data_IF_280143393746
#
_entry.id   IF_280143393746
#
_cell.length_a   1.000
_cell.length_b   1.000
_cell.length_c   1.000
_cell.angle_alpha   90.00
_cell.angle_beta   90.00
_cell.angle_gamma   90.00
#
_symmetry.space_group_name_H-M   'P 1'
#
loop_
_entity.id
_entity.type
_entity.pdbx_description
1 polymer ?
#
# COMPACT_ATOMS: atom_id res chain seq x y z
N UNK A 1 19.06 17.71 -5.98
CA UNK A 1 19.91 16.58 -6.59
C UNK A 1 20.72 15.42 -5.67
N UNK A 2 20.40 14.33 -5.45
CA UNK A 2 19.47 13.51 -6.10
C UNK A 2 19.92 12.49 -5.15
N UNK A 3 18.83 11.62 -4.08
CA UNK A 3 18.91 10.23 -3.48
C UNK A 3 18.72 9.30 -5.06
N UNK A 4 19.63 8.95 -5.07
CA UNK A 4 19.99 7.06 -5.58
C UNK A 4 18.86 7.07 -6.86
N UNK A 5 19.52 7.49 -8.26
CA UNK A 5 18.98 7.39 -9.20
C UNK A 5 19.27 5.61 -9.53
N UNK A 6 18.46 5.04 -8.56
CA UNK A 6 18.30 3.64 -9.33
C UNK A 6 18.45 3.21 -10.51
N UNK A 7 19.49 2.80 -10.76
CA UNK A 7 19.71 2.35 -12.66
C UNK A 7 18.82 1.38 -13.18
N UNK A 8 17.58 1.27 -13.24
CA UNK A 8 16.89 -0.02 -13.79
C UNK A 8 17.34 0.03 -15.02
N UNK A 9 18.10 0.75 -15.58
CA UNK A 9 18.55 0.20 -17.59
C UNK A 9 19.93 -0.81 -17.20
N UNK A 10 20.62 -1.32 -16.28
CA UNK A 10 21.22 -2.27 -15.98
C UNK A 10 20.77 -3.69 -15.47
N UNK A 11 19.07 -3.40 -15.28
CA UNK A 11 18.74 -4.97 -15.00
C UNK A 11 17.99 -5.67 -16.22
N UNK A 12 18.39 -7.00 -16.36
CA UNK A 12 17.70 -7.64 -17.32
C UNK A 12 16.32 -6.76 -17.77
N UNK A 13 16.13 -7.16 -18.95
CA UNK A 13 14.87 -6.33 -19.27
C UNK A 13 13.33 -6.61 -18.81
N UNK A 14 13.03 -7.69 -18.66
CA UNK A 14 12.37 -8.58 -17.56
C UNK A 14 11.43 -7.98 -16.49
N UNK A 15 13.19 -7.72 -15.93
CA UNK A 15 12.93 -7.61 -14.25
C UNK A 15 12.86 -6.70 -14.21
N UNK A 16 13.08 -5.11 -14.83
CA UNK A 16 13.00 -4.07 -15.30
C UNK A 16 11.44 -3.55 -14.85
N UNK A 17 10.96 -4.26 -16.53
CA UNK A 17 9.36 -4.05 -16.75
C UNK A 17 8.91 -4.53 -15.25
N UNK A 18 9.06 -5.86 -14.43
CA UNK A 18 7.94 -6.23 -13.52
C UNK A 18 8.55 -5.33 -11.95
N UNK A 19 9.34 -4.90 -11.98
CA UNK A 19 9.53 -3.94 -11.53
C UNK A 19 8.83 -2.25 -11.21
N UNK A 20 8.86 -1.69 -12.73
CA UNK A 20 8.09 -0.93 -13.06
C UNK A 20 6.74 -0.70 -12.72
N UNK A 21 5.92 -2.79 -13.13
CA UNK A 21 4.82 -2.79 -12.79
C UNK A 21 4.57 -2.47 -10.84
N UNK A 22 5.37 -3.18 -9.97
CA UNK A 22 5.55 -3.10 -8.92
C UNK A 22 5.19 -1.86 -8.15
N UNK A 23 6.22 -1.16 -8.64
CA UNK A 23 6.29 0.32 -8.53
C UNK A 23 4.81 1.45 -9.16
N UNK A 24 4.43 0.95 -10.54
CA UNK A 24 2.92 1.65 -10.34
C UNK A 24 1.90 1.38 -9.45
N UNK A 25 2.24 0.17 -8.82
CA UNK A 25 0.97 -0.18 -8.44
C UNK A 25 1.23 0.32 -7.15
N UNK A 26 2.20 0.79 -6.76
CA UNK A 26 2.49 1.32 -5.00
C UNK A 26 1.77 2.50 -4.78
N UNK A 27 2.89 3.46 -5.92
CA UNK A 27 2.28 4.69 -6.34
C UNK A 27 0.42 4.87 -6.82
N UNK A 28 -0.51 4.16 -7.01
CA UNK A 28 -1.47 3.98 -7.02
C UNK A 28 -2.20 3.90 -5.75
N UNK A 29 -1.60 2.89 -5.05
CA UNK A 29 -2.35 2.94 -3.56
C UNK A 29 -2.18 4.21 -2.86
N UNK A 30 -0.39 4.16 -2.93
CA UNK A 30 -0.24 6.07 -2.09
C UNK A 30 -1.16 7.12 -2.14
N UNK A 31 -1.66 7.32 -3.62
CA UNK A 31 -2.87 8.03 -4.59
C UNK A 31 -4.24 8.01 -3.76
N UNK A 32 -4.48 6.27 -3.84
CA UNK A 32 -6.06 6.40 -3.06
C UNK A 32 -5.86 6.37 -1.44
N UNK A 33 -4.79 6.24 -1.15
CA UNK A 33 -4.78 6.68 0.21
C UNK A 33 -5.18 7.90 0.58
N UNK A 34 -4.10 8.76 -0.05
CA UNK A 34 -4.23 10.09 0.05
C UNK A 34 -5.40 10.79 -0.37
N UNK A 35 -5.87 10.40 -1.31
CA UNK A 35 -7.34 10.46 -1.52
C UNK A 35 -8.97 9.87 -0.60
N UNK A 36 -8.10 9.19 0.61
CA UNK A 36 -9.42 8.51 1.67
C UNK A 36 -10.00 7.73 0.50
N UNK A 37 -9.92 7.05 -0.82
CA UNK A 37 -10.87 6.56 -1.67
C UNK A 37 -10.45 4.81 -0.90
N UNK A 38 -10.72 4.35 -0.14
CA UNK A 38 -10.72 3.30 0.59
C UNK A 38 -10.90 2.22 -0.32
N UNK A 39 -12.28 2.15 -1.25
CA UNK A 39 -12.85 1.34 -1.79
C UNK A 39 -11.63 0.98 -2.97
N UNK A 40 -10.92 1.82 -3.46
CA UNK A 40 -10.06 2.05 -4.66
C UNK A 40 -9.25 2.13 -4.03
N UNK A 41 -8.64 2.26 -2.95
CA UNK A 41 -7.08 1.65 -2.21
C UNK A 41 -6.90 0.53 -2.02
N UNK A 42 -7.97 -0.75 -1.65
CA UNK A 42 -8.14 -1.81 -1.63
C UNK A 42 -8.36 -2.33 -2.94
N UNK A 43 -8.56 -1.85 -4.14
CA UNK A 43 -8.57 -2.43 -5.14
C UNK A 43 -7.06 -2.11 -5.67
N UNK A 44 -6.43 -1.22 -5.78
CA UNK A 44 -4.99 -0.91 -6.02
C UNK A 44 -4.04 -2.16 -4.88
N UNK A 45 -4.31 -2.10 -3.90
CA UNK A 45 -3.47 -3.08 -2.86
C UNK A 45 -3.37 -4.35 -3.90
N UNK A 46 -4.27 -4.82 -3.81
CA UNK A 46 -4.85 -6.40 -4.87
C UNK A 46 -3.93 -6.28 -5.89
N UNK A 47 -3.77 -4.90 -6.74
CA UNK A 47 -3.38 -5.18 -8.18
C UNK A 47 -1.80 -5.07 -7.45
N UNK A 48 -0.75 -4.63 -6.63
CA UNK A 48 0.06 -4.19 -5.92
C UNK A 48 0.29 -5.91 -5.67
N UNK A 49 -0.22 -6.66 -4.89
CA UNK A 49 0.01 -7.89 -4.42
C UNK A 49 0.48 -9.02 -5.90
N UNK A 50 -0.45 -8.49 -7.01
CA UNK A 50 -0.19 -9.42 -7.66
C UNK A 50 0.75 -8.73 -8.41
N UNK A 51 1.23 -7.48 -8.44
CA UNK A 51 2.60 -7.14 -9.50
C UNK A 51 4.06 -8.37 -8.37
N UNK A 52 3.67 -7.88 -6.93
CA UNK A 52 4.69 -8.44 -6.37
C UNK A 52 4.97 -9.92 -6.26
N UNK A 53 4.17 -11.19 -6.66
CA UNK A 53 3.91 -11.97 -6.90
C UNK A 53 4.27 -12.23 -8.37
N UNK A 54 4.54 -11.74 -9.52
CA UNK A 54 4.93 -11.71 -10.58
C UNK A 54 6.48 -10.81 -10.88
N UNK A 55 6.53 -10.14 -9.64
CA UNK A 55 8.02 -9.68 -9.35
C UNK A 55 8.96 -10.78 -9.26
N UNK A 56 8.54 -11.41 -8.26
CA UNK A 56 9.21 -12.83 -7.19
C UNK A 56 9.69 -13.87 -7.91
N UNK A 57 8.34 -14.44 -8.85
CA UNK A 57 8.48 -15.00 -9.89
C UNK A 57 9.63 -14.82 -11.25
N UNK A 58 9.95 -13.78 -11.85
CA UNK A 58 10.79 -13.00 -12.52
C UNK A 58 12.47 -12.89 -11.65
N UNK A 59 12.31 -12.81 -10.36
CA UNK A 59 13.53 -12.34 -10.10
C UNK A 59 14.41 -13.80 -9.52
N UNK A 60 13.66 -14.76 -9.35
CA UNK A 60 13.62 -16.41 -8.87
C UNK A 60 14.43 -16.86 -10.22
N UNK A 61 13.48 -16.66 -11.52
CA UNK A 61 14.41 -17.31 -12.64
C UNK A 61 15.52 -16.27 -13.73
N UNK A 62 15.24 -15.45 -12.94
CA UNK A 62 17.00 -14.34 -13.27
C UNK A 62 17.90 -14.03 -12.76
N UNK A 63 17.83 -14.55 -11.46
CA UNK A 63 18.64 -13.86 -10.05
C UNK A 63 19.80 -14.56 -10.41
N UNK A 64 19.97 -15.96 -10.74
CA UNK A 64 21.76 -16.24 -11.31
C UNK A 64 22.28 -15.46 -12.50
N UNK A 65 21.87 -14.46 -12.98
CA UNK A 65 22.34 -13.71 -13.94
C UNK A 65 22.98 -12.49 -14.05
N UNK A 66 22.43 -12.44 -12.22
CA UNK A 66 22.51 -10.86 -11.30
C UNK A 66 24.04 -10.48 -10.97
N UNK A 67 24.97 -9.71 -11.42
CA UNK A 67 25.91 -9.14 -10.25
C UNK A 67 25.77 -8.98 -8.86
N UNK A 68 26.99 -9.00 -8.34
CA UNK A 68 26.88 -8.08 -6.64
C UNK A 68 26.43 -6.72 -6.48
N UNK A 69 26.54 -6.14 -7.72
CA UNK A 69 26.47 -5.08 -8.17
C UNK A 69 24.91 -4.72 -7.94
N UNK A 70 24.43 -5.44 -9.00
CA UNK A 70 22.78 -5.52 -9.35
C UNK A 70 22.00 -5.93 -8.64
N UNK A 71 22.74 -6.84 -7.66
CA UNK A 71 21.69 -7.47 -6.35
C UNK A 71 21.66 -6.66 -5.12
N UNK A 72 22.79 -5.64 -5.05
CA UNK A 72 22.82 -4.75 -4.19
C UNK A 72 21.99 -3.67 -4.49
N UNK A 73 22.11 -3.40 -5.32
CA UNK A 73 21.19 -2.08 -5.74
C UNK A 73 19.63 -2.77 -5.70
N UNK A 74 19.06 -4.05 -6.05
CA UNK A 74 17.96 -4.67 -5.86
C UNK A 74 17.11 -4.44 -4.33
N UNK A 75 18.17 -4.72 -3.92
CA UNK A 75 18.28 -4.62 -2.33
C UNK A 75 17.49 -3.34 -1.67
N UNK A 76 18.38 -2.39 -2.21
CA UNK A 76 17.88 -0.85 -1.38
C UNK A 76 16.75 -0.36 -1.68
N UNK A 77 16.67 -1.15 -3.42
CA UNK A 77 15.06 -0.78 -4.07
C UNK A 77 13.94 -1.17 -3.04
N UNK A 78 14.03 -2.50 -2.63
CA UNK A 78 13.32 -2.96 -1.72
C UNK A 78 13.31 -2.61 -0.51
N UNK A 79 14.14 -2.13 0.49
CA UNK A 79 13.88 -1.63 1.27
C UNK A 79 13.56 -0.12 1.61
N UNK A 80 13.66 0.61 0.03
CA UNK A 80 12.62 1.94 0.19
C UNK A 80 11.38 1.36 -0.45
N UNK A 81 10.56 0.67 -0.93
CA UNK A 81 9.47 0.22 -1.55
C UNK A 81 8.85 -0.65 -0.49
N UNK A 82 9.48 -1.29 0.48
CA UNK A 82 8.87 -1.59 1.64
C UNK A 82 8.50 -0.81 2.58
N UNK A 83 9.18 0.28 3.19
CA UNK A 83 8.94 1.50 4.01
C UNK A 83 7.76 2.52 3.35
N UNK A 84 8.10 2.65 2.07
CA UNK A 84 6.85 2.69 1.26
C UNK A 84 5.37 2.13 1.94
N UNK A 85 5.21 1.08 1.49
CA UNK A 85 4.23 0.47 1.56
C UNK A 85 3.80 0.27 3.05
N UNK A 86 4.82 0.49 4.33
CA UNK A 86 4.16 0.61 5.25
C UNK A 86 3.78 1.33 5.92
N UNK A 87 4.44 2.87 4.96
CA UNK A 87 3.78 3.95 5.74
C UNK A 87 1.82 3.68 4.74
N UNK A 88 1.88 3.44 3.66
CA UNK A 88 0.61 3.30 3.62
C UNK A 88 -0.25 2.52 4.32
N UNK A 89 0.12 1.38 5.00
CA UNK A 89 -0.35 0.50 5.81
C UNK A 89 -0.92 1.27 7.33
N UNK A 90 -0.10 2.18 7.85
CA UNK A 90 -0.07 2.68 8.86
C UNK A 90 -1.32 3.81 8.44
N UNK A 91 -1.26 4.42 7.38
CA UNK A 91 -2.48 5.23 7.32
C UNK A 91 -3.72 4.59 7.18
N UNK A 92 -3.95 3.18 6.33
CA UNK A 92 -4.49 2.78 6.73
C UNK A 92 -5.57 2.14 7.56
N UNK A 93 -4.42 1.59 8.84
CA UNK A 93 -4.82 1.95 10.22
C UNK A 93 -5.00 2.42 11.15
N UNK A 94 -5.00 3.64 10.70
CA UNK A 94 -5.39 4.94 11.15
C UNK A 94 -7.09 5.35 10.74
N UNK A 95 -7.13 5.39 9.43
CA UNK A 95 -8.64 5.28 9.02
C UNK A 95 -9.54 4.01 9.41
N UNK A 96 -9.13 3.22 9.70
CA UNK A 96 -9.63 2.15 9.58
C UNK A 96 -10.19 2.44 11.72
N UNK A 97 -9.28 3.08 12.50
CA UNK A 97 -9.59 3.06 13.84
C UNK A 97 -10.35 4.25 14.08
N UNK A 98 -10.53 5.53 13.27
CA UNK A 98 -11.15 6.34 12.96
C UNK A 98 -12.28 6.03 12.78
N UNK A 99 -12.58 5.28 11.80
CA UNK A 99 -13.63 5.46 11.40
C UNK A 99 -14.49 4.11 12.55
N UNK A 100 -13.98 3.48 13.17
CA UNK A 100 -14.13 2.36 14.60
C UNK A 100 -14.94 3.23 15.19
N UNK A 101 -14.40 4.51 15.69
CA UNK A 101 -15.00 5.09 16.65
C UNK A 101 -16.30 6.34 16.32
N UNK A 102 -15.85 6.79 15.05
CA UNK A 102 -17.43 7.99 14.50
C UNK A 102 -18.64 6.61 14.37
N UNK A 103 -18.52 5.15 14.30
CA UNK A 103 -19.53 4.25 14.29
C UNK A 103 -20.05 4.11 15.51
N UNK A 104 -19.33 3.80 16.63
CA UNK A 104 -19.38 3.81 17.87
C UNK A 104 -19.99 4.84 18.52
N UNK A 105 -19.74 6.20 18.06
CA UNK A 105 -20.56 7.87 18.34
C UNK A 105 -21.63 7.73 17.97
N UNK A 106 -22.19 7.26 16.59
CA UNK A 106 -23.54 7.25 16.19
C UNK A 106 -24.23 6.53 16.94
N UNK A 107 -23.84 5.05 16.94
CA UNK A 107 -24.35 3.97 18.29
C UNK A 107 -24.84 4.68 19.21
N UNK A 108 -23.98 5.17 19.93
CA UNK A 108 -24.41 5.80 20.97
C UNK A 108 -25.14 7.15 21.22
N UNK A 109 -25.25 7.67 20.24
CA UNK A 109 -26.20 9.02 19.77
C UNK A 109 -27.61 8.36 19.60
N UNK A 110 -27.75 7.47 18.80
CA UNK A 110 -29.45 6.46 18.08
C UNK A 110 -29.71 6.06 19.72
N UNK A 111 -28.91 5.73 20.27
CA UNK A 111 -29.37 4.89 22.18
C UNK A 111 -29.72 6.07 22.66
N UNK A 112 -29.26 7.22 23.00
CA UNK A 112 -29.67 8.40 23.93
C UNK A 112 -30.53 8.75 23.28
N UNK A 113 -31.04 9.02 21.70
CA UNK A 113 -31.84 9.72 21.59
C UNK A 113 -33.13 9.02 21.62
N UNK A 114 -33.06 7.26 21.60
CA UNK A 114 -33.93 6.11 22.15
C UNK A 114 -34.05 6.56 23.33
N UNK A 115 -33.78 6.27 23.97
CA UNK A 115 -33.43 6.66 25.52
C UNK A 115 -34.61 8.05 25.92
N UNK A 116 -34.10 9.06 25.10
CA UNK A 116 -34.79 9.76 25.46
C UNK A 116 -36.09 10.31 25.41
N UNK A 117 -36.77 9.74 24.20
CA UNK A 117 -38.18 9.26 23.22
C UNK A 117 -38.79 8.57 24.53
N UNK A 118 -38.17 7.27 24.84
CA UNK A 118 -38.67 6.78 25.98
C UNK A 118 -39.23 7.50 27.27
N UNK A 119 -38.33 8.40 27.43
CA UNK A 119 -38.40 9.22 29.19
C UNK A 119 -39.80 10.35 28.63
N UNK A 120 -39.50 10.86 28.26
CA UNK A 120 -40.01 12.43 27.20
C UNK A 120 -41.52 12.16 26.73
N UNK A 121 -42.10 10.78 26.55
CA UNK A 121 -43.35 10.16 26.10
C UNK A 121 -44.20 9.59 26.91
N UNK A 122 -43.60 9.45 28.22
CA UNK A 122 -44.32 9.12 29.30
C UNK A 122 -44.81 10.34 30.60
#
# INVERSE_FOLDING_TARGET
MSAEQFDVARLPSILTRSWQAVMTALDAVEAAVAASDWAWAGQCNRKLHLALETFDAVLVTERDGLSSEQTGSLLHAFEAMVARHERCTEALHAARSRLTLEIAAVRAGQLGARKYLETAGS
#
